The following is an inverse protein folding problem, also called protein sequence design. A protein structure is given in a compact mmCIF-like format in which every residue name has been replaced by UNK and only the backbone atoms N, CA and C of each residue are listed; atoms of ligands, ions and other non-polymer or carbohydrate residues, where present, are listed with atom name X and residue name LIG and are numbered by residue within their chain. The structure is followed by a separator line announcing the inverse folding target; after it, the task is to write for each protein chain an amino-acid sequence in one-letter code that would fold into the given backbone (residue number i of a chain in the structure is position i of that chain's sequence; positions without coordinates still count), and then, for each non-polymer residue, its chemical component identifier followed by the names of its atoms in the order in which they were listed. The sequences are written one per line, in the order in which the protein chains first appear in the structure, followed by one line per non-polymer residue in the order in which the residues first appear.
data_IF_076258555642
#
_entry.id   IF_076258555642
#
_cell.length_a   1.000
_cell.length_b   1.000
_cell.length_c   1.000
_cell.angle_alpha   90.00
_cell.angle_beta   90.00
_cell.angle_gamma   90.00
#
_symmetry.space_group_name_H-M   'P 1'
#
loop_
_entity.id
_entity.type
_entity.pdbx_description
1 polymer ?
#
# COMPACT_ATOMS: atom_id res chain seq x y z
N UNK A 1 78.73 48.85 -54.91
CA UNK A 1 76.98 48.96 -54.28
C UNK A 1 77.26 49.16 -52.66
N UNK A 2 77.14 50.32 -51.93
CA UNK A 2 76.36 50.73 -50.75
C UNK A 2 77.65 49.88 -49.62
N UNK A 3 78.33 50.52 -48.73
CA UNK A 3 77.85 51.10 -47.12
C UNK A 3 77.94 50.39 -46.16
N UNK A 4 79.24 50.83 -45.53
CA UNK A 4 78.90 51.52 -43.88
C UNK A 4 78.15 50.78 -42.89
N UNK A 5 78.94 50.35 -41.93
CA UNK A 5 79.68 51.39 -40.59
C UNK A 5 77.71 51.34 -39.76
N UNK A 6 77.80 51.01 -38.60
CA UNK A 6 77.00 51.58 -37.03
C UNK A 6 76.96 50.65 -36.27
N UNK A 7 77.64 50.06 -35.08
CA UNK A 7 77.66 50.61 -33.79
C UNK A 7 76.03 50.68 -33.06
N UNK A 8 76.68 50.38 -31.99
CA UNK A 8 76.11 50.37 -30.70
C UNK A 8 74.45 50.79 -30.41
N UNK A 9 73.16 50.16 -29.72
CA UNK A 9 72.27 50.56 -29.26
C UNK A 9 71.87 49.63 -28.29
N UNK A 10 72.19 49.72 -27.32
CA UNK A 10 71.53 49.42 -25.78
C UNK A 10 70.08 49.53 -26.05
N UNK A 11 68.94 49.48 -25.28
CA UNK A 11 68.58 48.73 -23.69
C UNK A 11 67.80 47.91 -23.25
N UNK A 12 67.49 47.90 -21.98
CA UNK A 12 65.78 47.61 -21.58
C UNK A 12 65.56 46.02 -21.18
N UNK A 13 66.24 45.16 -21.28
CA UNK A 13 65.83 44.03 -20.90
C UNK A 13 65.76 43.47 -19.36
N UNK A 14 66.46 44.03 -18.92
CA UNK A 14 66.12 44.15 -17.64
C UNK A 14 66.20 44.63 -16.46
N UNK A 15 64.83 45.88 -16.64
CA UNK A 15 64.12 46.21 -16.10
C UNK A 15 62.38 46.16 -16.04
N UNK A 16 62.09 44.92 -16.67
CA UNK A 16 60.94 45.29 -16.96
C UNK A 16 60.09 43.77 -16.20
N UNK A 17 61.27 42.49 -15.41
CA UNK A 17 61.01 41.74 -14.77
C UNK A 17 60.87 42.15 -13.37
N UNK A 18 61.37 43.24 -12.74
CA UNK A 18 60.98 43.17 -10.85
C UNK A 18 59.69 44.27 -10.97
N UNK A 19 58.96 44.92 -11.62
CA UNK A 19 58.08 45.35 -11.54
C UNK A 19 56.76 44.77 -11.68
N UNK A 20 56.66 43.87 -12.31
CA UNK A 20 55.60 42.79 -12.32
C UNK A 20 55.29 41.76 -11.50
N UNK A 21 56.09 41.59 -10.39
CA UNK A 21 55.93 40.99 -9.19
C UNK A 21 55.71 41.51 -8.30
N UNK A 22 55.33 42.86 -8.06
CA UNK A 22 54.78 43.62 -7.11
C UNK A 22 53.39 43.98 -6.97
N UNK A 23 52.94 44.55 -8.46
CA UNK A 23 51.33 44.90 -8.41
C UNK A 23 50.73 44.40 -8.68
N UNK A 24 50.65 42.81 -8.72
CA UNK A 24 49.39 42.11 -8.83
C UNK A 24 49.08 41.49 -7.12
N UNK A 25 48.24 42.26 -7.00
CA UNK A 25 46.71 42.38 -5.93
C UNK A 25 47.59 40.90 -4.60
N UNK A 26 47.24 41.46 -3.54
CA UNK A 26 46.19 41.18 -2.91
C UNK A 26 45.19 41.11 -3.14
N UNK A 27 45.02 39.29 -3.48
CA UNK A 27 43.34 38.94 -3.43
C UNK A 27 43.76 38.07 -2.12
N UNK A 28 43.03 38.28 -1.66
CA UNK A 28 42.53 37.09 0.00
C UNK A 28 42.36 36.27 -1.19
N UNK A 29 42.94 35.05 -0.85
CA UNK A 29 42.59 33.69 -1.38
C UNK A 29 41.22 33.92 -0.67
N UNK A 30 39.99 34.24 -1.70
CA UNK A 30 38.49 34.00 -1.50
C UNK A 30 38.82 32.75 -2.45
N UNK A 31 39.02 31.33 -1.00
CA UNK A 31 38.64 30.06 -2.41
C UNK A 31 37.14 30.00 -2.59
N UNK A 32 37.04 30.36 -3.68
CA UNK A 32 35.79 30.40 -4.41
C UNK A 32 35.11 28.87 -4.43
N UNK A 33 34.64 28.41 -3.75
CA UNK A 33 33.85 27.19 -3.41
C UNK A 33 33.00 27.18 -5.00
N UNK A 34 33.31 26.20 -5.94
CA UNK A 34 32.87 25.67 -6.87
C UNK A 34 31.46 25.39 -6.87
N UNK A 35 30.54 26.60 -7.57
CA UNK A 35 29.40 26.78 -8.40
C UNK A 35 28.31 26.61 -7.65
N UNK A 36 28.15 26.71 -6.65
CA UNK A 36 27.36 26.66 -5.38
C UNK A 36 26.07 27.87 -5.54
N UNK A 37 24.68 27.50 -6.16
CA UNK A 37 23.70 28.58 -6.00
C UNK A 37 23.11 29.01 -4.90
N UNK A 38 23.31 29.63 -4.05
CA UNK A 38 22.93 30.53 -2.97
C UNK A 38 21.66 31.38 -3.34
N UNK A 39 20.50 31.33 -2.72
CA UNK A 39 19.51 31.83 -3.23
C UNK A 39 18.74 32.64 -1.44
N UNK A 40 18.71 33.69 -1.78
CA UNK A 40 17.41 34.28 -0.63
C UNK A 40 16.30 34.31 -0.92
N UNK A 41 16.00 32.86 -0.88
CA UNK A 41 14.69 32.15 -0.51
C UNK A 41 14.56 31.13 0.70
N UNK A 42 13.16 31.01 0.85
CA UNK A 42 13.05 30.12 1.90
C UNK A 42 12.03 28.35 0.88
N UNK A 43 12.54 27.69 1.44
CA UNK A 43 11.60 26.65 1.30
C UNK A 43 10.90 26.08 2.22
N UNK A 44 9.37 25.86 1.54
CA UNK A 44 8.06 25.60 2.53
C UNK A 44 8.38 24.00 2.76
N UNK A 45 8.89 23.49 3.52
CA UNK A 45 9.29 21.88 3.29
C UNK A 45 8.44 21.81 4.86
N UNK A 46 6.98 20.61 4.66
CA UNK A 46 6.77 19.96 5.65
C UNK A 46 7.10 18.45 6.19
N UNK A 47 8.61 18.34 5.59
CA UNK A 47 9.55 17.27 6.13
C UNK A 47 10.92 18.02 6.65
N UNK A 48 10.49 18.40 8.26
CA UNK A 48 11.94 19.32 8.46
C UNK A 48 12.41 18.05 9.12
N UNK A 49 13.97 17.62 8.63
CA UNK A 49 14.77 16.53 9.31
C UNK A 49 14.83 17.30 11.02
N UNK A 50 16.09 18.50 11.13
CA UNK A 50 16.33 18.90 11.89
C UNK A 50 16.54 20.10 12.00
N UNK A 51 16.28 21.52 13.02
CA UNK A 51 16.70 22.46 13.24
C UNK A 51 17.99 22.54 14.56
N UNK A 52 18.93 22.94 14.09
CA UNK A 52 20.02 23.33 15.05
C UNK A 52 20.97 24.73 14.49
N UNK A 53 21.35 25.33 15.91
CA UNK A 53 22.02 26.49 15.90
C UNK A 53 23.68 26.37 15.18
N UNK A 54 24.15 26.68 14.44
CA UNK A 54 25.49 26.64 14.08
C UNK A 54 26.39 28.21 13.56
N UNK A 55 27.32 28.21 13.74
CA UNK A 55 28.01 29.44 13.24
C UNK A 55 28.35 29.62 12.41
N UNK A 56 27.78 29.39 10.96
CA UNK A 56 27.85 29.81 9.81
C UNK A 56 26.94 28.91 8.56
N UNK A 57 26.75 29.70 7.83
CA UNK A 57 25.79 28.74 6.56
C UNK A 57 27.05 27.81 6.21
N UNK A 58 28.35 27.99 6.29
CA UNK A 58 29.34 26.37 5.57
C UNK A 58 28.79 25.63 7.09
N UNK A 59 28.81 25.75 8.24
CA UNK A 59 28.45 24.51 9.17
C UNK A 59 27.17 24.04 9.07
N UNK A 60 26.09 25.00 8.20
CA UNK A 60 24.68 24.52 8.20
C UNK A 60 25.25 23.17 6.86
N UNK A 61 25.17 23.58 6.00
CA UNK A 61 26.03 22.79 4.82
C UNK A 61 26.93 21.50 5.39
N UNK A 62 27.48 21.78 6.13
CA UNK A 62 28.35 20.39 6.44
C UNK A 62 27.49 19.20 7.51
N UNK A 63 26.61 20.08 8.62
CA UNK A 63 25.96 18.74 9.33
C UNK A 63 25.33 18.41 7.93
N UNK A 64 24.75 19.09 6.92
CA UNK A 64 23.58 18.66 6.05
C UNK A 64 24.08 17.44 5.19
N UNK A 65 25.06 17.90 5.38
CA UNK A 65 26.45 16.76 4.24
C UNK A 65 26.14 15.60 5.13
N UNK A 66 26.34 15.00 6.47
CA UNK A 66 26.37 14.30 7.51
C UNK A 66 24.78 13.64 7.83
N UNK A 67 23.79 14.18 7.73
CA UNK A 67 22.91 13.61 7.75
C UNK A 67 22.34 13.39 6.18
N UNK A 68 21.88 11.43 6.31
CA UNK A 68 21.41 11.33 5.55
C UNK A 68 20.03 11.59 4.79
N UNK A 69 19.37 12.14 5.30
CA UNK A 69 17.96 12.85 5.50
C UNK A 69 17.82 14.28 4.38
N UNK A 70 19.03 14.73 4.84
CA UNK A 70 19.08 16.27 4.12
C UNK A 70 19.35 16.24 2.73
N UNK A 71 18.25 16.87 2.12
CA UNK A 71 18.40 17.14 0.26
C UNK A 71 18.49 18.42 0.58
N UNK A 72 18.34 19.11 1.58
CA UNK A 72 18.03 21.22 1.02
C UNK A 72 18.53 21.48 2.99
N UNK A 73 18.26 22.88 2.66
CA UNK A 73 18.81 23.70 4.09
C UNK A 73 17.84 24.91 3.83
N UNK A 74 17.18 25.66 4.90
CA UNK A 74 17.01 26.79 5.17
C UNK A 74 18.35 27.33 6.15
N UNK A 75 18.62 28.29 5.75
CA UNK A 75 20.25 28.88 6.81
C UNK A 75 19.05 30.50 6.88
N UNK A 76 18.82 30.85 8.31
CA UNK A 76 18.17 32.01 8.81
C UNK A 76 19.36 33.08 8.92
N UNK A 77 19.27 34.37 8.61
CA UNK A 77 20.24 35.45 8.88
C UNK A 77 19.95 36.15 9.82
N UNK A 78 19.06 35.70 10.51
CA UNK A 78 18.67 36.42 11.81
C UNK A 78 18.09 35.47 13.09
N UNK A 79 18.46 35.54 14.38
CA UNK A 79 17.69 34.40 15.20
C UNK A 79 18.74 33.23 15.70
N UNK A 80 18.62 32.77 17.19
CA UNK A 80 19.50 31.79 17.51
C UNK A 80 19.17 30.19 16.94
N UNK A 81 18.25 29.85 16.35
CA UNK A 81 18.06 28.34 15.53
C UNK A 81 18.24 28.87 14.12
N UNK A 82 19.29 28.73 13.15
CA UNK A 82 19.86 29.23 12.29
C UNK A 82 19.78 28.50 11.02
N UNK A 83 19.83 26.75 11.00
CA UNK A 83 20.35 25.52 10.44
C UNK A 83 18.68 25.04 10.67
N UNK A 84 17.99 24.76 9.48
CA UNK A 84 16.67 24.16 8.80
C UNK A 84 17.03 23.36 8.17
N UNK A 85 17.13 21.85 8.16
CA UNK A 85 17.57 20.77 7.28
C UNK A 85 16.59 20.61 7.22
N UNK A 86 15.60 20.17 5.38
CA UNK A 86 14.50 19.56 5.14
C UNK A 86 15.00 18.15 4.36
N UNK A 87 13.92 17.28 4.26
CA UNK A 87 14.14 16.02 3.35
C UNK A 87 13.31 16.13 1.80
N UNK A 88 13.06 17.69 1.61
CA UNK A 88 12.74 17.78 0.46
C UNK A 88 13.54 19.21 -0.66
N UNK A 89 13.32 19.46 -1.42
CA UNK A 89 14.39 20.41 -2.41
C UNK A 89 13.21 20.96 -2.96
N UNK A 90 14.03 22.42 -4.27
CA UNK A 90 12.93 23.42 -4.80
C UNK A 90 12.53 22.56 -6.11
N UNK A 91 13.34 21.22 -6.06
CA UNK A 91 12.59 20.17 -7.40
C UNK A 91 10.83 19.73 -6.83
N UNK A 92 10.73 19.66 -5.36
CA UNK A 92 9.78 18.61 -4.97
C UNK A 92 8.49 20.07 -4.10
N UNK A 93 9.37 20.95 -3.75
CA UNK A 93 8.54 22.18 -2.97
C UNK A 93 8.91 22.88 -3.23
N UNK A 94 8.16 23.99 -3.69
CA UNK A 94 8.56 26.09 -4.11
C UNK A 94 9.60 26.49 -3.19
N UNK A 95 10.07 27.13 -3.44
CA UNK A 95 10.94 28.40 -2.89
C UNK A 95 9.96 29.50 -2.66
N UNK A 96 9.64 30.52 -1.67
CA UNK A 96 9.55 31.68 -1.62
C UNK A 96 10.24 32.41 -1.49
N UNK A 97 10.08 33.68 -2.21
CA UNK A 97 11.25 35.07 -1.95
C UNK A 97 11.46 35.04 -0.27
N UNK A 98 12.33 35.47 0.43
CA UNK A 98 12.05 35.36 1.45
C UNK A 98 13.82 36.11 1.74
N UNK A 99 14.04 37.76 2.46
CA UNK A 99 15.05 38.04 2.38
C UNK A 99 16.22 37.87 3.69
N UNK A 100 15.64 37.38 4.60
CA UNK A 100 15.76 36.44 5.96
C UNK A 100 16.53 34.87 5.53
N UNK A 101 15.91 34.22 4.90
CA UNK A 101 16.64 33.04 4.91
C UNK A 101 17.36 32.93 3.54
N UNK A 102 18.48 32.04 3.46
CA UNK A 102 19.34 31.65 2.60
C UNK A 102 18.71 30.03 2.14
N UNK A 103 18.35 29.58 0.94
CA UNK A 103 18.29 28.00 0.41
C UNK A 103 19.51 27.81 -0.08
N UNK A 104 19.58 26.66 0.24
CA UNK A 104 20.55 25.69 -0.48
C UNK A 104 20.00 24.17 -0.65
N UNK A 105 20.63 24.09 -1.80
CA UNK A 105 20.07 22.21 -2.52
C UNK A 105 21.82 21.44 -1.85
N UNK A 106 21.52 20.41 -1.64
CA UNK A 106 22.68 19.37 -1.39
C UNK A 106 23.06 18.99 -2.51
N UNK A 107 23.69 19.07 -3.71
CA UNK A 107 24.19 18.82 -4.38
C UNK A 107 25.17 17.16 -4.32
N UNK A 108 25.33 16.88 -3.52
CA UNK A 108 26.47 15.78 -2.93
C UNK A 108 25.53 14.75 -2.94
N UNK A 109 24.26 14.81 -3.13
CA UNK A 109 22.90 13.87 -3.07
C UNK A 109 22.56 13.42 -4.39
N UNK A 110 22.75 14.40 -5.66
CA UNK A 110 23.06 14.60 -7.04
C UNK A 110 23.33 13.68 -7.72
N UNK A 111 24.79 13.89 -7.39
CA UNK A 111 25.49 12.55 -7.98
C UNK A 111 25.72 11.24 -7.66
N UNK A 112 24.37 10.67 -6.60
CA UNK A 112 24.33 9.61 -6.64
C UNK A 112 23.04 9.09 -7.97
N UNK A 113 23.19 8.31 -8.69
CA UNK A 113 22.11 8.21 -10.10
C UNK A 113 20.93 8.10 -9.56
N UNK A 114 19.69 8.65 -9.54
CA UNK A 114 18.15 8.79 -8.62
C UNK A 114 18.42 7.14 -8.99
N UNK A 115 18.21 6.71 -7.85
CA UNK A 115 18.21 5.61 -7.17
C UNK A 115 16.62 5.63 -7.27
N UNK A 116 16.42 4.98 -8.41
CA UNK A 116 15.27 5.34 -9.02
C UNK A 116 14.73 4.25 -7.29
N UNK A 117 13.46 5.22 -7.31
CA UNK A 117 12.88 4.70 -5.89
C UNK A 117 12.13 2.81 -6.29
N UNK A 118 13.07 2.11 -5.53
CA UNK A 118 12.98 0.50 -5.94
C UNK A 118 11.96 0.10 -6.88
N UNK A 119 11.76 -0.58 -7.97
CA UNK A 119 10.47 -0.31 -8.44
C UNK A 119 9.12 -0.99 -7.98
N UNK A 120 8.20 0.19 -7.18
CA UNK A 120 7.11 -0.14 -6.19
C UNK A 120 6.68 -1.69 -6.27
N UNK A 121 7.12 -2.51 -5.66
CA UNK A 121 6.30 -3.69 -5.82
C UNK A 121 5.26 -3.89 -5.50
N UNK A 122 4.08 -3.77 -6.39
CA UNK A 122 3.27 -4.29 -7.02
C UNK A 122 2.92 -5.41 -6.76
N UNK A 123 2.05 -5.94 -5.42
CA UNK A 123 1.97 -7.62 -5.24
C UNK A 123 0.38 -7.93 -6.13
N UNK A 124 0.08 -8.24 -5.45
CA UNK A 124 -1.16 -9.70 -6.57
C UNK A 124 -2.26 -9.67 -5.36
N UNK A 125 -1.89 -9.81 -3.99
CA UNK A 125 -2.65 -9.69 -3.09
C UNK A 125 -2.08 -9.35 -1.58
N UNK A 126 -3.25 -8.86 -0.81
CA UNK A 126 -2.75 -9.04 0.34
C UNK A 126 -1.98 -9.72 1.07
N UNK A 127 -2.07 -11.50 0.71
CA UNK A 127 -1.18 -12.12 1.71
C UNK A 127 -0.01 -12.29 1.35
N UNK A 128 0.64 -11.98 -0.18
CA UNK A 128 1.59 -11.65 -0.77
C UNK A 128 2.49 -10.41 0.04
N UNK A 129 2.04 -9.55 0.05
CA UNK A 129 2.22 -8.38 0.33
C UNK A 129 2.42 -8.28 2.13
N UNK A 130 1.48 -9.23 2.73
CA UNK A 130 1.55 -9.65 4.51
C UNK A 130 3.52 -10.59 4.19
N UNK A 131 3.18 -11.31 3.79
CA UNK A 131 4.27 -12.56 3.33
C UNK A 131 5.74 -11.62 3.54
N UNK A 132 6.05 -10.57 2.22
CA UNK A 132 7.21 -9.55 1.81
C UNK A 132 6.98 -8.68 3.21
N UNK A 133 6.23 -8.38 3.99
CA UNK A 133 5.91 -7.31 4.78
C UNK A 133 5.44 -7.73 5.87
N UNK A 134 5.79 -8.53 7.13
CA UNK A 134 4.75 -9.02 7.85
C UNK A 134 4.37 -7.79 8.93
N UNK A 135 5.55 -6.32 8.49
CA UNK A 135 4.67 -5.84 9.70
C UNK A 135 3.83 -4.56 8.48
N UNK A 136 3.69 -4.50 8.12
CA UNK A 136 2.75 -3.80 7.12
C UNK A 136 0.73 -3.69 7.89
N UNK A 137 0.99 -2.68 8.37
CA UNK A 137 -0.48 -2.11 8.64
C UNK A 137 -1.62 -2.59 8.07
N UNK A 138 -2.79 -2.91 8.65
CA UNK A 138 -4.35 -3.11 7.87
C UNK A 138 -4.77 -1.51 7.00
N UNK A 139 -4.87 -1.62 5.79
CA UNK A 139 -5.30 -0.41 4.99
C UNK A 139 -5.75 -0.89 3.42
N UNK A 140 -5.34 0.39 2.69
CA UNK A 140 -5.89 0.17 1.35
C UNK A 140 -4.39 0.38 0.99
N UNK A 141 -3.86 -0.57 -0.33
CA UNK A 141 -2.81 -1.21 -1.21
C UNK A 141 -3.54 -1.09 -2.58
N UNK A 142 -2.28 -0.59 -3.38
CA UNK A 142 -2.47 -0.92 -4.84
C UNK A 142 -2.02 -2.06 -4.89
N UNK A 143 -2.33 -3.19 -6.21
CA UNK A 143 -2.44 -4.29 -5.95
C UNK A 143 -2.85 -4.42 -7.55
N UNK A 144 -1.64 -5.54 -8.04
CA UNK A 144 -2.12 -6.19 -9.72
C UNK A 144 -2.70 -7.17 -9.56
N UNK A 145 -4.16 -6.77 -9.76
CA UNK A 145 -5.07 -8.12 -9.83
C UNK A 145 -5.55 -8.05 -11.62
N UNK A 146 -5.00 -9.50 -11.38
CA UNK A 146 -5.34 -9.76 -13.36
C UNK A 146 -4.58 -8.98 -14.21
N UNK A 147 -3.55 -8.41 -13.90
CA UNK A 147 -2.54 -7.42 -14.46
C UNK A 147 -3.06 -5.54 -14.69
N UNK A 148 -4.26 -5.36 -13.81
CA UNK A 148 -4.67 -4.28 -13.74
C UNK A 148 -4.24 -3.52 -12.34
N UNK A 149 -3.87 -2.16 -12.31
CA UNK A 149 -3.40 -1.64 -11.21
C UNK A 149 -5.41 -1.35 -10.18
N UNK A 150 -5.31 -2.03 -8.54
CA UNK A 150 -6.29 -1.71 -8.51
C UNK A 150 -5.64 -1.45 -6.77
N UNK A 151 -6.84 -0.54 -6.35
CA UNK A 151 -6.94 -0.24 -4.68
C UNK A 151 -7.39 -1.76 -4.16
N UNK A 152 -7.33 -1.63 -3.15
CA UNK A 152 -7.73 -3.49 -2.38
C UNK A 152 -7.60 -2.98 -0.56
N UNK A 153 -8.35 -3.02 0.03
CA UNK A 153 -8.28 -2.91 1.39
C UNK A 153 -7.36 -4.29 2.24
N UNK A 154 -6.42 -4.20 2.95
CA UNK A 154 -5.79 -5.51 3.33
C UNK A 154 -6.18 -5.12 4.62
N UNK A 155 -6.91 -5.98 5.52
CA UNK A 155 -6.62 -6.67 6.79
C UNK A 155 -5.55 -7.32 6.97
N UNK A 156 -4.46 -6.70 7.46
CA UNK A 156 -2.98 -7.25 8.12
C UNK A 156 -2.94 -7.41 9.29
N UNK A 157 -3.96 -7.71 9.73
CA UNK A 157 -4.07 -7.83 11.29
C UNK A 157 -4.82 -9.04 12.46
N UNK A 158 -5.95 -9.28 11.92
CA UNK A 158 -6.95 -10.72 12.10
C UNK A 158 -6.14 -11.38 11.46
N UNK A 159 -6.64 -12.86 12.45
CA UNK A 159 -6.05 -13.71 12.18
C UNK A 159 -5.06 -14.39 11.30
N UNK A 160 -4.11 -13.58 11.24
CA UNK A 160 -2.47 -13.79 10.89
C UNK A 160 -2.39 -12.39 9.51
N UNK A 161 -3.40 -11.94 9.67
CA UNK A 161 -3.03 -10.88 8.48
C UNK A 161 -3.27 -11.82 6.80
N UNK A 162 -3.10 -10.30 5.89
CA UNK A 162 -3.22 -10.96 4.66
C UNK A 162 -4.25 -10.94 4.13
N UNK A 163 -5.56 -11.05 4.55
CA UNK A 163 -7.05 -10.46 3.92
C UNK A 163 -7.16 -9.40 3.16
N UNK A 164 -7.76 -9.98 1.79
CA UNK A 164 -8.07 -8.90 0.86
C UNK A 164 -9.59 -8.51 0.61
N UNK A 165 -10.03 -6.95 1.27
CA UNK A 165 -11.22 -6.97 1.79
C UNK A 165 -12.15 -7.58 -0.36
N UNK A 166 -13.07 -8.59 -0.57
CA UNK A 166 -13.35 -8.67 -1.62
C UNK A 166 -15.23 -8.04 -1.76
N UNK A 167 -16.05 -7.91 -0.53
CA UNK A 167 -17.83 -7.90 -1.28
C UNK A 167 -17.96 -7.50 0.35
N UNK A 168 -18.57 -6.57 0.41
CA UNK A 168 -19.32 -5.85 1.68
C UNK A 168 -20.85 -6.27 1.59
N UNK A 169 -21.24 -7.04 2.45
CA UNK A 169 -22.38 -7.81 2.44
C UNK A 169 -23.43 -6.97 3.06
N UNK A 170 -24.85 -6.27 2.60
CA UNK A 170 -25.91 -5.70 3.16
C UNK A 170 -27.25 -6.64 3.53
N UNK A 171 -27.47 -6.50 4.85
CA UNK A 171 -28.57 -6.88 5.24
C UNK A 171 -29.74 -6.95 4.32
N UNK A 172 -29.77 -5.54 3.94
CA UNK A 172 -31.14 -5.03 2.85
C UNK A 172 -31.01 -5.52 1.47
N UNK A 173 -30.03 -6.26 1.05
CA UNK A 173 -29.87 -7.07 -0.75
C UNK A 173 -29.30 -8.43 -0.31
N UNK A 174 -29.18 -8.58 -1.86
CA UNK A 174 -29.11 -10.20 -2.00
C UNK A 174 -28.15 -9.65 -3.60
N UNK A 175 -27.66 -8.72 -3.55
CA UNK A 175 -27.24 -8.54 -5.00
C UNK A 175 -25.22 -8.68 -4.92
N UNK A 176 -24.90 -9.28 -3.62
CA UNK A 176 -23.18 -9.92 -3.28
C UNK A 176 -23.37 -10.71 -4.08
N UNK A 177 -24.70 -11.99 -4.59
CA UNK A 177 -24.30 -13.30 -5.20
C UNK A 177 -24.33 -12.59 -7.19
N UNK A 178 -24.38 -11.27 -7.46
CA UNK A 178 -23.62 -11.26 -8.66
C UNK A 178 -22.51 -11.39 -9.05
N UNK A 179 -22.55 -12.44 -10.36
CA UNK A 179 -20.50 -12.39 -10.51
C UNK A 179 -19.84 -11.65 -10.82
N UNK A 180 -20.32 -10.36 -11.79
CA UNK A 180 -20.01 -8.91 -12.24
C UNK A 180 -19.55 -8.34 -10.75
N UNK A 181 -18.82 -7.41 -11.31
CA UNK A 181 -18.45 -6.16 -9.87
C UNK A 181 -19.71 -5.33 -9.96
N UNK A 182 -19.94 -5.03 -8.71
CA UNK A 182 -21.17 -4.43 -8.46
C UNK A 182 -20.76 -3.62 -7.39
N UNK A 183 -21.64 -2.43 -7.90
CA UNK A 183 -21.63 -1.01 -6.88
C UNK A 183 -20.30 -0.63 -6.01
N UNK A 184 -19.08 -0.50 -6.79
CA UNK A 184 -17.90 0.19 -6.63
C UNK A 184 -17.96 1.09 -6.64
N UNK A 185 -17.25 1.67 -5.69
CA UNK A 185 -17.31 3.02 -4.39
C UNK A 185 -16.16 4.33 -5.41
N UNK A 186 -15.52 3.74 -6.27
CA UNK A 186 -14.86 3.86 -7.28
C UNK A 186 -13.94 2.92 -8.34
N UNK A 187 -13.55 3.52 -9.01
CA UNK A 187 -12.81 2.81 -10.60
C UNK A 187 -11.79 2.50 -9.66
N UNK A 188 -11.17 3.12 -9.30
CA UNK A 188 -9.91 2.49 -8.58
C UNK A 188 -10.03 1.53 -7.02
N UNK A 189 -11.23 1.92 -6.47
CA UNK A 189 -11.23 1.15 -5.01
C UNK A 189 -12.78 0.39 -5.11
N UNK A 190 -13.03 -0.53 -5.54
CA UNK A 190 -14.14 -1.00 -5.78
C UNK A 190 -15.27 -1.41 -3.96
N UNK A 191 -14.30 -2.02 -3.12
CA UNK A 191 -14.70 -2.11 -1.77
C UNK A 191 -14.17 -1.74 -0.71
N UNK A 192 -14.96 -0.62 -0.02
CA UNK A 192 -13.86 0.33 0.62
C UNK A 192 -14.44 -0.70 1.93
N UNK A 193 -13.69 -0.50 3.30
CA UNK A 193 -14.41 -0.74 4.69
C UNK A 193 -14.79 0.21 5.18
N UNK A 194 -15.71 0.35 5.53
CA UNK A 194 -16.61 1.20 6.13
C UNK A 194 -17.28 0.60 7.78
N UNK A 195 -17.92 1.70 8.58
CA UNK A 195 -18.85 1.14 9.10
C UNK A 195 -20.11 1.68 9.54
N UNK A 196 -21.13 1.37 10.47
CA UNK A 196 -22.62 1.35 10.60
C UNK A 196 -22.96 0.60 9.20
N UNK A 197 -24.24 1.03 8.20
CA UNK A 197 -24.92 0.54 8.01
C UNK A 197 -24.12 -0.14 6.16
N UNK A 198 -24.09 -0.90 5.54
CA UNK A 198 -23.07 -1.56 4.84
C UNK A 198 -23.95 -1.47 3.30
N UNK A 199 -23.47 -0.41 2.34
CA UNK A 199 -23.58 -0.88 1.08
C UNK A 199 -23.52 -2.41 0.12
N UNK A 200 -24.24 -2.63 -0.35
CA UNK A 200 -23.89 -3.87 -0.77
C UNK A 200 -22.86 -3.30 -2.33
N UNK A 201 -21.42 -3.85 -2.02
CA UNK A 201 -20.14 -3.49 -2.98
C UNK A 201 -19.19 -4.91 -3.24
N UNK A 202 -19.07 -5.23 -4.36
CA UNK A 202 -18.09 -6.66 -4.95
C UNK A 202 -17.77 -6.69 -5.83
N UNK A 203 -16.29 -7.19 -6.08
CA UNK A 203 -15.32 -7.54 -6.78
C UNK A 203 -16.20 -8.54 -7.60
N UNK A 204 -15.90 -8.72 -8.80
CA UNK A 204 -16.05 -9.44 -9.83
C UNK A 204 -15.31 -11.25 -9.28
N UNK A 205 -16.17 -11.90 -9.51
CA UNK A 205 -15.75 -13.09 -9.36
C UNK A 205 -14.05 -13.60 -10.01
N UNK A 206 -13.93 -13.15 -10.67
CA UNK A 206 -13.08 -13.25 -11.52
C UNK A 206 -11.53 -12.46 -10.71
N UNK A 207 -12.00 -11.50 -10.48
CA UNK A 207 -10.70 -10.45 -9.16
C UNK A 207 -10.81 -11.42 -8.26
N UNK A 208 -12.04 -11.55 -7.66
CA UNK A 208 -12.28 -12.34 -6.01
C UNK A 208 -11.51 -13.68 -6.36
N UNK A 209 -11.40 -14.46 -7.59
CA UNK A 209 -10.40 -15.69 -7.71
C UNK A 209 -9.00 -15.48 -7.96
N UNK A 210 -8.75 -14.47 -8.24
CA UNK A 210 -7.23 -14.07 -8.35
C UNK A 210 -6.85 -13.21 -7.16
N UNK A 211 -7.07 -12.88 -6.31
CA UNK A 211 -7.33 -12.16 -4.98
C UNK A 211 -6.84 -14.10 -4.23
N UNK A 212 -7.53 -14.72 -4.27
CA UNK A 212 -7.63 -15.79 -3.31
C UNK A 212 -6.65 -16.47 -3.72
N UNK A 213 -5.63 -16.54 -4.53
CA UNK A 213 -4.68 -17.58 -5.11
C UNK A 213 -3.75 -18.01 -4.48
N UNK A 214 -3.54 -17.07 -2.77
CA UNK A 214 -2.33 -17.45 -1.94
C UNK A 214 -2.54 -18.28 -1.13
N UNK A 215 -3.49 -18.47 -1.01
CA UNK A 215 -4.25 -20.17 0.48
C UNK A 215 -5.74 -20.61 -0.25
N UNK A 216 -6.21 -19.68 -1.17
CA UNK A 216 -7.36 -20.40 -1.58
C UNK A 216 -9.18 -20.23 -0.47
N UNK A 217 -8.78 -19.58 0.81
CA UNK A 217 -9.58 -19.84 1.85
C UNK A 217 -10.18 -18.00 1.92
N UNK A 218 -11.31 -18.04 2.35
CA UNK A 218 -12.42 -17.40 2.28
C UNK A 218 -13.24 -16.73 3.56
N UNK A 219 -13.04 -15.70 3.90
CA UNK A 219 -13.27 -15.24 5.39
C UNK A 219 -14.77 -14.22 5.11
N UNK A 220 -15.75 -14.93 5.84
CA UNK A 220 -16.80 -14.51 6.04
C UNK A 220 -16.99 -13.87 7.33
N UNK A 221 -16.71 -12.69 7.58
CA UNK A 221 -17.23 -11.93 8.69
C UNK A 221 -18.54 -11.12 9.23
N UNK A 222 -19.51 -11.57 9.97
CA UNK A 222 -20.74 -11.36 10.22
C UNK A 222 -20.97 -10.27 11.49
N UNK A 223 -21.74 -9.25 11.22
CA UNK A 223 -21.82 -8.45 12.30
C UNK A 223 -20.30 -7.73 13.17
N UNK A 224 -19.28 -7.75 12.75
CA UNK A 224 -17.93 -7.47 13.65
C UNK A 224 -17.59 -8.70 14.65
N UNK A 225 -18.45 -10.31 14.93
CA UNK A 225 -18.23 -10.86 15.88
C UNK A 225 -18.36 -12.23 15.29
N UNK A 226 -18.68 -12.67 14.43
CA UNK A 226 -18.85 -13.85 13.66
C UNK A 226 -17.74 -14.64 12.51
N UNK A 227 -16.68 -15.26 13.03
CA UNK A 227 -15.83 -15.55 11.38
C UNK A 227 -16.03 -16.85 11.03
N UNK A 228 -16.25 -17.11 10.05
CA UNK A 228 -16.20 -18.66 9.42
C UNK A 228 -15.40 -18.36 7.84
N UNK A 229 -14.98 -19.36 7.90
CA UNK A 229 -13.70 -19.49 7.22
C UNK A 229 -14.52 -20.79 6.09
N UNK A 230 -13.81 -20.20 5.12
CA UNK A 230 -14.43 -21.54 3.89
C UNK A 230 -13.47 -22.06 3.05
N UNK A 231 -13.20 -22.71 2.24
CA UNK A 231 -12.24 -23.31 1.04
C UNK A 231 -12.89 -23.87 0.10
N UNK A 232 -12.55 -24.04 -1.19
CA UNK A 232 -13.32 -24.73 -2.16
C UNK A 232 -12.39 -25.76 -2.53
N UNK A 233 -12.91 -26.78 -2.40
CA UNK A 233 -11.75 -27.93 -2.70
C UNK A 233 -11.21 -28.01 -4.21
N UNK A 234 -12.11 -27.77 -5.38
CA UNK A 234 -11.29 -28.13 -6.13
C UNK A 234 -10.67 -26.40 -6.43
N UNK A 235 -10.29 -25.58 -5.43
CA UNK A 235 -9.33 -24.32 -5.19
C UNK A 235 -10.02 -23.25 -5.57
N UNK A 236 -9.71 -21.89 -5.37
CA UNK A 236 -10.49 -20.64 -5.48
C UNK A 236 -10.68 -20.56 -6.80
N UNK A 237 -10.16 -20.87 -8.12
CA UNK A 237 -10.79 -21.06 -9.06
C UNK A 237 -11.86 -21.09 -9.91
N UNK A 238 -12.58 -22.14 -9.30
CA UNK A 238 -14.02 -23.14 -8.97
C UNK A 238 -15.21 -21.61 -8.07
N UNK A 239 -14.93 -20.39 -7.52
CA UNK A 239 -15.75 -19.79 -6.64
C UNK A 239 -16.55 -19.16 -7.73
N UNK A 240 -17.84 -19.22 -7.39
CA UNK A 240 -18.97 -18.97 -8.48
C UNK A 240 -19.99 -18.22 -7.05
N UNK A 241 -20.01 -16.60 -6.84
CA UNK A 241 -20.95 -15.90 -6.28
C UNK A 241 -22.27 -16.31 -6.60
N UNK A 242 -22.32 -16.93 -7.41
CA UNK A 242 -24.16 -16.94 -8.18
C UNK A 242 -24.24 -18.35 -8.25
N UNK A 243 -23.25 -19.34 -8.30
CA UNK A 243 -23.99 -20.32 -7.96
C UNK A 243 -24.63 -20.76 -6.96
N UNK A 244 -26.23 -21.58 -7.07
CA UNK A 244 -27.00 -22.02 -6.40
C UNK A 244 -27.16 -23.86 -6.81
N UNK A 245 -27.60 -24.36 -5.94
CA UNK A 245 -28.28 -25.97 -6.39
C UNK A 245 -27.29 -26.92 -6.15
N UNK A 246 -26.92 -27.38 -5.04
CA UNK A 246 -25.40 -28.02 -4.73
C UNK A 246 -24.46 -28.60 -5.41
N UNK A 247 -25.50 -29.39 -6.66
CA UNK A 247 -24.93 -30.31 -7.32
C UNK A 247 -24.26 -29.52 -8.17
N UNK A 248 -24.62 -28.24 -8.64
CA UNK A 248 -23.68 -27.33 -9.83
C UNK A 248 -22.71 -26.24 -9.34
N UNK A 249 -22.79 -26.28 -7.51
CA UNK A 249 -21.79 -25.61 -6.72
C UNK A 249 -20.06 -26.74 -6.40
N UNK A 250 -19.48 -25.52 -6.38
CA UNK A 250 -18.18 -26.39 -6.08
C UNK A 250 -18.38 -26.86 -4.55
N UNK A 251 -17.87 -28.36 -4.40
CA UNK A 251 -17.24 -28.72 -3.15
C UNK A 251 -16.56 -28.19 -2.04
N UNK A 252 -17.08 -27.67 -1.02
CA UNK A 252 -16.51 -26.53 0.44
C UNK A 252 -16.36 -27.65 1.74
N UNK A 253 -15.13 -27.06 2.46
CA UNK A 253 -14.69 -27.22 3.48
C UNK A 253 -14.95 -26.06 4.04
N UNK A 254 -15.84 -26.05 5.46
CA UNK A 254 -15.32 -24.68 6.55
C UNK A 254 -14.64 -25.20 8.04
N UNK A 255 -14.49 -24.06 8.40
CA UNK A 255 -13.40 -23.81 10.02
C UNK A 255 -14.22 -22.59 10.64
N UNK A 256 -14.48 -22.85 11.93
CA UNK A 256 -14.59 -21.60 12.79
C UNK A 256 -13.65 -21.05 13.40
N UNK A 257 -12.60 -21.82 13.40
CA UNK A 257 -11.30 -21.22 13.78
C UNK A 257 -10.31 -20.88 13.09
N UNK A 258 -9.11 -20.32 13.63
CA UNK A 258 -7.69 -20.30 13.12
C UNK A 258 -6.52 -20.31 14.32
N UNK A 259 -5.60 -20.70 13.63
CA UNK A 259 -5.38 -21.72 12.55
C UNK A 259 -6.41 -22.84 12.15
N UNK A 260 -6.77 -23.28 10.78
CA UNK A 260 -7.71 -23.54 10.67
C UNK A 260 -8.00 -25.29 11.30
N UNK A 261 -8.70 -25.50 11.53
CA UNK A 261 -9.45 -26.87 11.75
C UNK A 261 -10.67 -27.37 10.56
N UNK A 262 -10.62 -27.55 9.46
CA UNK A 262 -11.31 -27.88 8.35
C UNK A 262 -12.09 -29.06 9.21
N UNK A 263 -13.31 -28.99 8.54
CA UNK A 263 -14.68 -29.96 8.65
C UNK A 263 -15.20 -30.07 7.28
N UNK A 264 -15.72 -31.00 6.97
CA UNK A 264 -16.26 -31.88 5.96
C UNK A 264 -17.35 -32.98 6.61
N UNK A 265 -18.30 -33.75 5.54
CA UNK A 265 -19.08 -34.86 6.20
C UNK A 265 -18.23 -35.84 5.88
N UNK A 266 -19.41 -37.09 5.56
CA UNK A 266 -18.79 -38.53 5.29
C UNK A 266 -17.75 -38.43 4.27
N UNK A 267 -17.76 -37.59 3.13
CA UNK A 267 -16.59 -37.51 1.83
C UNK A 267 -15.33 -36.79 2.68
N UNK A 268 -14.90 -36.54 4.32
CA UNK A 268 -13.74 -35.77 4.45
C UNK A 268 -13.64 -34.81 3.86
N UNK A 269 -12.40 -34.11 4.39
CA UNK A 269 -11.78 -33.12 4.03
C UNK A 269 -10.84 -32.56 2.89
N UNK A 270 -10.91 -33.63 1.69
CA UNK A 270 -10.34 -34.20 0.17
C UNK A 270 -11.17 -33.90 -0.16
N UNK A 271 -12.44 -34.29 -0.21
CA UNK A 271 -13.22 -34.40 -1.58
C UNK A 271 -14.44 -33.35 -0.45
N UNK A 272 -14.62 -32.83 0.30
CA UNK A 272 -15.38 -31.69 0.80
C UNK A 272 -17.00 -32.19 0.65
N UNK A 273 -17.71 -31.22 1.12
CA UNK A 273 -19.43 -31.41 1.05
C UNK A 273 -20.39 -30.19 -0.49
N UNK A 274 -20.99 -30.90 -0.45
CA UNK A 274 -22.07 -30.24 -1.25
C UNK A 274 -22.82 -29.31 -0.58
N UNK A 275 -23.21 -28.28 -1.16
CA UNK A 275 -24.55 -27.52 0.17
C UNK A 275 -25.93 -27.79 -0.58
N UNK A 276 -26.93 -27.39 -0.21
CA UNK A 276 -28.24 -28.52 -0.29
C UNK A 276 -28.77 -27.44 -1.85
N UNK A 277 -29.03 -28.75 -2.00
CA UNK A 277 -29.53 -28.94 -3.54
C UNK A 277 -30.80 -28.52 -4.13
N UNK A 278 -31.59 -27.76 -3.05
CA UNK A 278 -32.67 -26.47 -3.11
C UNK A 278 -31.80 -25.37 -3.81
N UNK A 279 -32.88 -24.59 -4.85
CA UNK A 279 -32.16 -23.42 -5.27
C UNK A 279 -32.81 -22.15 -4.27
N UNK A 280 -32.62 -22.19 -3.14
CA UNK A 280 -32.51 -20.99 -2.02
C UNK A 280 -31.58 -21.42 -1.70
N UNK A 281 -30.25 -22.19 -2.10
CA UNK A 281 -29.26 -21.92 -0.91
C UNK A 281 -27.60 -21.88 -2.08
N UNK A 282 -26.69 -20.82 -1.72
CA UNK A 282 -26.03 -20.45 -2.32
C UNK A 282 -24.44 -20.58 -1.64
N UNK A 283 -23.29 -20.76 -2.71
CA UNK A 283 -21.88 -20.69 -2.35
C UNK A 283 -21.65 -20.17 -1.19
N UNK A 284 -20.97 -20.96 0.09
CA UNK A 284 -21.07 -20.96 1.25
C UNK A 284 -22.52 -20.81 2.32
N UNK A 285 -22.27 -22.59 2.50
CA UNK A 285 -23.46 -22.87 3.68
C UNK A 285 -22.04 -24.00 4.87
N UNK A 286 -23.00 -24.17 5.99
CA UNK A 286 -22.36 -24.60 7.08
C UNK A 286 -22.77 -26.35 7.42
N UNK A 287 -23.96 -26.54 6.22
CA UNK A 287 -24.43 -27.73 6.16
C UNK A 287 -24.57 -28.49 4.53
N UNK A 288 -24.48 -30.09 4.85
CA UNK A 288 -24.42 -30.70 3.47
C UNK A 288 -25.70 -31.13 2.47
N UNK A 289 -26.23 -31.36 1.72
CA UNK A 289 -27.30 -32.11 0.74
C UNK A 289 -27.67 -33.36 1.42
N UNK A 290 -27.57 -33.51 2.37
CA UNK A 290 -27.95 -34.97 2.73
C UNK A 290 -27.09 -36.32 1.73
N UNK A 291 -26.09 -35.93 1.55
CA UNK A 291 -25.16 -36.80 0.36
C UNK A 291 -24.24 -38.48 1.34
N UNK A 292 -25.04 -37.99 3.03
CA UNK A 292 -24.24 -39.11 3.73
C UNK A 292 -25.77 -39.77 4.11
N UNK A 293 -25.66 -40.95 3.36
CA UNK A 293 -27.04 -41.96 3.17
C UNK A 293 -28.46 -41.24 3.44
N UNK A 294 -28.84 -40.02 3.09
CA UNK A 294 -29.70 -39.23 3.01
C UNK A 294 -30.04 -38.33 4.17
N UNK A 295 -28.82 -38.41 5.17
CA UNK A 295 -28.87 -37.63 6.03
C UNK A 295 -28.05 -36.55 5.78
N UNK A 296 -28.61 -34.91 6.09
CA UNK A 296 -27.88 -33.60 6.71
C UNK A 296 -26.84 -33.99 7.29
N UNK A 297 -25.41 -33.88 6.70
CA UNK A 297 -24.51 -33.04 7.77
C UNK A 297 -24.22 -31.85 8.32
N UNK A 298 -24.09 -31.73 9.23
CA UNK A 298 -23.98 -30.08 9.83
C UNK A 298 -22.65 -30.01 10.49
N UNK A 299 -21.97 -28.86 10.13
CA UNK A 299 -20.64 -28.95 10.83
C UNK A 299 -21.17 -28.64 12.51
N UNK A 300 -19.75 -28.35 12.90
CA UNK A 300 -19.72 -28.72 14.73
C UNK A 300 -20.49 -26.99 15.13
N UNK A 301 -20.48 -25.99 14.51
CA UNK A 301 -20.80 -24.86 15.10
C UNK A 301 -22.20 -24.31 14.15
N UNK A 302 -22.75 -25.13 13.32
CA UNK A 302 -24.13 -25.05 12.83
C UNK A 302 -25.05 -25.19 14.01
N UNK A 303 -26.18 -24.43 14.30
CA UNK A 303 -27.23 -24.36 14.98
C UNK A 303 -28.05 -23.96 14.15
N UNK A 304 -29.34 -24.75 14.44
CA UNK A 304 -30.40 -24.82 13.61
C UNK A 304 -31.10 -23.35 14.38
N UNK A 305 -31.31 -22.04 13.98
CA UNK A 305 -32.35 -21.77 14.19
C UNK A 305 -33.28 -21.69 14.87
N UNK A 306 -33.93 -22.84 14.94
CA UNK A 306 -35.47 -23.42 15.21
C UNK A 306 -35.60 -23.84 16.18
N UNK A 307 -34.49 -24.16 16.98
CA UNK A 307 -35.02 -24.74 18.29
C UNK A 307 -35.14 -24.11 19.71
N UNK A 308 -34.55 -22.80 19.94
CA UNK A 308 -34.71 -21.68 20.93
C UNK A 308 -34.95 -20.34 20.36
N UNK A 309 -35.62 -19.75 20.64
CA UNK A 309 -36.54 -18.20 20.27
C UNK A 309 -35.36 -17.07 20.61
N UNK A 310 -33.75 -17.38 20.69
CA UNK A 310 -32.65 -16.37 20.27
C UNK A 310 -31.90 -16.76 18.77
N UNK A 311 -31.34 -15.64 18.89
CA UNK A 311 -30.72 -15.58 16.99
C UNK A 311 -30.05 -16.82 16.95
N UNK A 312 -30.11 -17.57 15.74
CA UNK A 312 -29.24 -18.76 15.48
C UNK A 312 -27.69 -18.70 15.99
N UNK A 313 -27.03 -19.21 16.35
CA UNK A 313 -26.08 -19.30 17.28
C UNK A 313 -24.59 -18.43 16.74
N UNK A 314 -24.70 -19.64 15.51
CA UNK A 314 -23.25 -19.82 14.42
C UNK A 314 -23.26 -20.02 12.95
N UNK A 315 -24.96 -19.98 12.67
CA UNK A 315 -24.70 -20.44 10.84
C UNK A 315 -24.72 -19.19 9.97
N UNK A 316 -23.85 -19.47 9.32
CA UNK A 316 -23.65 -17.92 8.01
C UNK A 316 -24.07 -18.67 6.90
N UNK A 317 -24.60 -18.21 6.39
CA UNK A 317 -25.40 -18.93 5.15
C UNK A 317 -24.59 -17.59 4.37
N UNK A 318 -24.10 -17.57 2.76
CA UNK A 318 -24.01 -16.49 2.18
C UNK A 318 -24.96 -15.71 1.75
N UNK A 319 -25.86 -16.73 1.15
CA UNK A 319 -27.22 -16.20 1.20
C UNK A 319 -28.07 -17.09 0.85
N UNK A 320 -29.73 -16.71 1.21
CA UNK A 320 -30.94 -17.67 0.40
C UNK A 320 -32.08 -16.61 -0.08
N UNK A 321 -32.98 -17.49 -0.15
CA UNK A 321 -33.91 -17.18 -1.24
C UNK A 321 -35.47 -16.28 -0.28
N UNK A 322 -35.50 -16.46 0.73
CA UNK A 322 -36.19 -16.32 1.70
C UNK A 322 -35.33 -14.56 2.88
N UNK A 323 -33.96 -14.70 2.52
CA UNK A 323 -33.57 -13.13 3.07
C UNK A 323 -32.33 -12.99 2.77
N UNK A 324 -31.97 -11.43 2.77
CA UNK A 324 -31.33 -10.38 2.39
C UNK A 324 -29.83 -10.72 3.16
N UNK A 325 -28.77 -9.89 2.96
CA UNK A 325 -27.37 -10.66 3.58
C UNK A 325 -27.17 -11.98 3.75
N UNK A 326 -26.23 -12.09 5.07
CA UNK A 326 -25.64 -13.70 5.33
C UNK A 326 -26.99 -13.89 5.56
N UNK A 327 -28.04 -13.75 6.67
CA UNK A 327 -29.27 -14.68 7.02
C UNK A 327 -29.88 -12.85 7.27
N UNK A 328 -31.15 -13.05 7.69
CA UNK A 328 -32.11 -12.07 7.49
C UNK A 328 -31.67 -10.59 8.66
N UNK A 329 -31.72 -9.86 7.84
CA UNK A 329 -31.03 -8.96 8.83
C UNK A 329 -29.48 -8.56 9.26
N UNK A 330 -28.38 -9.57 8.31
CA UNK A 330 -27.29 -9.43 9.34
C UNK A 330 -26.59 -9.16 8.00
N UNK A 331 -25.79 -7.83 7.71
CA UNK A 331 -24.85 -7.41 7.47
C UNK A 331 -23.30 -8.09 7.40
N UNK A 332 -22.18 -7.86 6.46
CA UNK A 332 -20.72 -7.70 6.82
C UNK A 332 -19.83 -7.83 5.97
N UNK A 333 -19.02 -8.56 5.89
CA UNK A 333 -18.02 -8.40 4.92
C UNK A 333 -16.99 -10.44 4.52
N UNK A 334 -17.00 -10.38 3.02
CA UNK A 334 -16.40 -11.68 2.68
C UNK A 334 -14.17 -10.72 2.15
N UNK A 335 -13.68 -11.64 3.06
CA UNK A 335 -12.11 -11.24 2.78
C UNK A 335 -12.01 -12.83 1.85
N UNK A 336 -11.00 -12.43 1.11
CA UNK A 336 -10.04 -13.94 0.77
C UNK A 336 -8.63 -13.75 1.38
N UNK A 337 -7.65 -14.71 0.88
CA UNK A 337 -6.44 -14.94 0.58
C UNK A 337 -5.51 -15.78 0.31
#
# INVERSE_FOLDING_TARGET
MASKVSAAIEPLYMKLYLSVFLIISCQCVVEVISGQTLQKRRLLSKKVVRKVSVKSIRSCIDECHQEPRCNSLNFKLVGDVNCEMNEEDSSTVALVPDDYNIYYTNDKQKTKPPTLPPPEVIYRSCAELKAARPSTPSGNYAMRVRGFRRTIYCDMETTGGGWSLVVSISASSRNHIIRHAHNCFNSSLCVPKESGTLPVRKHSDEDIRALAFYEGAFRLEAAGRRITYYRIVEGPDAFDAGCNNGLRCPRIIVSFSYPYAWESNCFGVEDGFSINRGDCYFVFDSHDSGECNGVPWFASRYQKAFEYRQLPADRLLYNHCGSNGFYPNIQGYMYVR
#
